data_IF_953048104902
#
_entry.id   IF_953048104902
#
_cell.length_a   1.000
_cell.length_b   1.000
_cell.length_c   1.000
_cell.angle_alpha   90.00
_cell.angle_beta   90.00
_cell.angle_gamma   90.00
#
_symmetry.space_group_name_H-M   'P 1'
#
loop_
_entity.id
_entity.type
_entity.pdbx_description
1 polymer ?
#
# COMPACT_ATOMS: atom_id res chain seq x y z
N UNK A 1 16.87 -8.29 -5.80
CA UNK A 1 15.45 -8.97 -5.46
C UNK A 1 14.49 -7.59 -5.31
N UNK A 2 13.39 -8.28 -5.44
CA UNK A 2 12.03 -7.00 -6.05
C UNK A 2 11.79 -6.72 -4.49
N UNK A 3 11.88 -4.99 -4.73
CA UNK A 3 11.06 -4.61 -2.90
C UNK A 3 10.16 -5.28 -3.02
N UNK A 4 9.31 -5.55 -1.86
CA UNK A 4 8.40 -5.59 -0.88
C UNK A 4 7.46 -4.41 -0.67
N UNK A 5 6.36 -4.13 -0.99
CA UNK A 5 5.59 -3.27 -0.44
C UNK A 5 4.20 -3.38 0.16
N UNK A 6 3.68 -3.02 1.04
CA UNK A 6 2.47 -2.68 1.34
C UNK A 6 1.61 -1.78 1.00
N UNK A 7 0.47 -1.36 0.59
CA UNK A 7 -0.23 -0.09 0.25
C UNK A 7 -1.47 -0.21 1.17
N UNK A 8 -1.53 0.87 1.39
CA UNK A 8 -2.69 1.91 2.12
C UNK A 8 -4.18 2.28 1.59
N UNK A 9 -5.75 1.64 1.69
CA UNK A 9 -6.51 1.86 1.47
C UNK A 9 -6.42 3.12 0.41
N UNK A 10 -6.34 3.78 0.64
CA UNK A 10 -6.24 5.20 -0.03
C UNK A 10 -5.46 5.58 -1.05
N UNK A 11 -4.26 4.54 -0.94
CA UNK A 11 -3.02 4.90 -2.18
C UNK A 11 -4.23 4.02 -2.96
N UNK A 12 -4.97 3.38 -3.25
CA UNK A 12 -5.62 1.96 -4.22
C UNK A 12 -6.62 2.87 -4.49
N UNK A 13 -7.60 3.48 -3.65
CA UNK A 13 -8.85 4.50 -4.08
C UNK A 13 -8.18 5.94 -5.07
N UNK A 14 -7.25 6.88 -4.93
CA UNK A 14 -6.88 7.37 -5.49
C UNK A 14 -6.29 6.86 -6.52
N UNK A 15 -5.11 5.87 -6.88
CA UNK A 15 -4.71 4.82 -8.13
C UNK A 15 -5.85 4.69 -8.72
N UNK A 16 -7.05 3.62 -8.74
CA UNK A 16 -8.07 3.64 -9.32
C UNK A 16 -8.92 5.05 -9.75
N UNK A 17 -9.21 5.72 -9.44
CA UNK A 17 -10.01 7.18 -9.18
C UNK A 17 -9.21 8.05 -10.46
N UNK A 18 -7.61 8.02 -10.57
CA UNK A 18 -6.77 8.95 -10.91
C UNK A 18 -5.16 8.16 -11.62
N UNK A 19 -5.32 7.62 -12.65
CA UNK A 19 -4.03 7.16 -12.76
C UNK A 19 -2.53 7.52 -13.23
N UNK A 20 -2.84 9.16 -13.59
CA UNK A 20 -2.09 9.95 -13.30
C UNK A 20 -1.52 10.77 -11.75
N UNK A 21 -2.09 10.20 -11.12
CA UNK A 21 -1.45 10.93 -9.49
C UNK A 21 -0.44 9.99 -9.23
N UNK A 22 0.37 10.61 -8.08
CA UNK A 22 1.45 9.49 -7.34
C UNK A 22 1.02 8.23 -6.85
N UNK A 23 -0.43 7.99 -6.23
CA UNK A 23 -0.91 6.32 -6.40
C UNK A 23 -1.01 5.40 -7.07
N UNK A 24 -1.79 6.51 -8.59
CA UNK A 24 -1.25 6.00 -9.61
C UNK A 24 0.07 5.08 -10.20
N UNK A 25 0.62 6.05 -10.00
CA UNK A 25 2.25 5.92 -10.19
C UNK A 25 2.70 4.65 -9.45
N UNK A 26 2.10 4.96 -8.08
CA UNK A 26 2.97 3.32 -7.36
C UNK A 26 2.32 1.99 -7.67
N UNK A 27 1.01 2.48 -8.34
CA UNK A 27 0.50 0.80 -8.88
C UNK A 27 0.85 0.76 -10.10
N UNK A 28 1.54 1.92 -10.79
CA UNK A 28 2.16 1.39 -12.37
C UNK A 28 3.75 0.46 -11.72
N UNK A 29 4.31 0.68 -10.67
CA UNK A 29 5.60 0.16 -10.68
C UNK A 29 5.43 -1.55 -9.85
N UNK A 30 4.11 -1.53 -9.40
CA UNK A 30 3.83 -3.41 -9.29
C UNK A 30 2.92 -3.48 -10.53
N UNK A 31 2.48 -3.08 -11.51
CA UNK A 31 2.43 -3.84 -12.39
C UNK A 31 3.48 -3.71 -13.88
N UNK A 32 4.53 -2.95 -13.58
CA UNK A 32 5.92 -3.16 -14.20
C UNK A 32 6.67 -4.18 -13.31
N UNK A 33 6.46 -4.41 -12.18
CA UNK A 33 7.15 -5.83 -11.41
C UNK A 33 8.59 -4.80 -10.48
N UNK A 34 9.07 -3.39 -10.79
CA UNK A 34 9.49 -2.87 -9.65
C UNK A 34 9.37 -3.29 -8.30
N UNK A 35 8.10 -3.26 -8.04
CA UNK A 35 7.50 -3.43 -6.44
C UNK A 35 6.83 -4.98 -6.72
N UNK A 36 7.20 -5.50 -5.68
CA UNK A 36 6.12 -6.54 -5.63
C UNK A 36 5.17 -6.33 -4.16
N UNK A 37 3.60 -5.67 -4.57
CA UNK A 37 2.49 -5.55 -3.74
C UNK A 37 2.76 -6.71 -2.62
N UNK A 38 2.64 -6.76 -1.18
CA UNK A 38 1.96 -7.87 -0.28
C UNK A 38 0.50 -7.70 -0.33
N UNK A 39 -0.23 -8.50 -0.09
CA UNK A 39 -2.16 -8.14 -0.07
C UNK A 39 -2.36 -9.56 0.76
N UNK A 40 -3.95 -9.22 1.59
CA UNK A 40 -4.06 -9.87 2.18
C UNK A 40 -5.50 -10.29 2.20
N UNK A 41 -6.42 -10.70 2.12
CA UNK A 41 -7.82 -11.28 2.02
C UNK A 41 -8.63 -10.04 3.09
N UNK A 42 -7.98 -9.67 3.96
CA UNK A 42 -8.48 -8.47 4.51
C UNK A 42 -8.53 -7.29 4.02
N UNK A 43 -7.15 -6.69 3.82
CA UNK A 43 -6.92 -6.04 2.73
C UNK A 43 -7.56 -5.43 1.60
N UNK A 44 -7.22 -6.31 0.99
CA UNK A 44 -8.50 -6.65 -0.47
C UNK A 44 -10.14 -6.16 0.06
N UNK A 45 -10.52 -7.02 0.85
CA UNK A 45 -12.16 -6.52 1.00
C UNK A 45 -12.13 -5.44 1.74
N UNK A 46 -11.26 -5.26 2.13
CA UNK A 46 -11.66 -3.56 2.99
C UNK A 46 -11.68 -2.76 1.53
N UNK A 47 -10.56 -2.77 0.68
CA UNK A 47 -10.52 -1.67 -0.44
C UNK A 47 -11.58 -1.88 -1.19
N UNK A 48 -12.25 -3.14 -1.81
CA UNK A 48 -13.32 -3.68 -2.42
C UNK A 48 -14.61 -2.58 -1.72
N UNK A 49 -14.57 -2.82 -0.18
CA UNK A 49 -15.89 -2.03 0.83
C UNK A 49 -15.51 -0.27 -0.08
N UNK A 50 -14.39 0.28 0.38
CA UNK A 50 -14.28 1.35 0.25
C UNK A 50 -14.57 1.98 -1.14
N UNK A 51 -14.02 1.34 -2.05
CA UNK A 51 -14.16 1.59 -3.64
C UNK A 51 -15.72 1.54 -3.93
N UNK A 52 -16.58 0.53 -3.39
CA UNK A 52 -17.58 0.31 -3.61
C UNK A 52 -18.60 1.48 -2.80
N UNK A 53 -18.40 2.27 -1.70
CA UNK A 53 -19.02 3.14 -0.67
C UNK A 53 -20.17 3.80 -1.58
N UNK A 54 -21.25 4.37 -1.34
CA UNK A 54 -21.38 5.29 -2.30
C UNK A 54 -20.82 6.66 -2.54
N UNK A 55 -20.65 7.20 -1.42
CA UNK A 55 -19.98 8.04 -0.93
C UNK A 55 -18.87 8.43 -2.41
N UNK A 56 -18.38 7.56 -2.60
CA UNK A 56 -17.01 7.15 -3.58
C UNK A 56 -17.39 7.10 -4.53
N UNK A 57 -18.99 6.32 -5.22
CA UNK A 57 -19.19 6.14 -6.65
C UNK A 57 -19.86 7.65 -6.88
N UNK A 58 -19.98 8.63 -5.87
CA UNK A 58 -20.52 10.22 -6.21
C UNK A 58 -19.42 11.29 -6.66
N UNK A 59 -18.57 11.17 -5.75
CA UNK A 59 -17.28 11.29 -5.85
C UNK A 59 -16.23 11.32 -7.41
N UNK A 60 -16.19 10.13 -7.51
CA UNK A 60 -15.51 9.32 -8.60
C UNK A 60 -16.23 8.85 -9.37
N UNK A 61 -17.50 9.08 -9.81
CA UNK A 61 -18.06 8.27 -11.07
C UNK A 61 -17.33 7.54 -12.15
N UNK A 62 -16.33 7.36 -12.36
CA UNK A 62 -15.21 6.07 -12.78
C UNK A 62 -15.02 5.25 -12.30
N UNK A 63 -15.49 5.26 -11.06
CA UNK A 63 -15.53 4.04 -9.92
C UNK A 63 -16.10 3.17 -10.14
N UNK A 64 -16.82 2.44 -11.54
CA UNK A 64 -18.42 2.15 -11.45
C UNK A 64 -17.48 0.22 -10.73
N UNK A 65 -18.94 -0.51 -10.66
CA UNK A 65 -18.88 -1.70 -10.07
C UNK A 65 -17.87 -2.17 -10.74
N UNK A 66 -17.94 -2.64 -12.71
CA UNK A 66 -17.11 -2.94 -13.37
C UNK A 66 -16.05 -2.90 -13.42
N UNK A 67 -15.61 -1.57 -12.81
CA UNK A 67 -14.23 -1.05 -12.64
C UNK A 67 -13.61 -1.20 -11.79
N UNK A 68 -14.35 -1.70 -10.54
CA UNK A 68 -13.95 -1.46 -9.18
C UNK A 68 -12.90 -3.37 -9.04
N UNK A 69 -14.59 -4.04 -9.91
CA UNK A 69 -13.85 -5.44 -9.94
C UNK A 69 -12.93 -5.59 -10.92
N UNK A 70 -12.84 -5.44 -11.89
CA UNK A 70 -11.97 -5.71 -12.75
C UNK A 70 -10.18 -4.97 -12.15
N UNK A 71 -10.26 -4.18 -11.22
CA UNK A 71 -9.04 -3.38 -10.89
C UNK A 71 -8.72 -4.56 -9.63
N UNK A 72 -9.54 -5.53 -8.76
CA UNK A 72 -9.45 -6.09 -7.62
C UNK A 72 -9.04 -7.14 -8.01
N UNK A 73 -9.55 -7.65 -9.20
CA UNK A 73 -9.08 -8.61 -10.21
C UNK A 73 -7.30 -8.95 -10.96
N UNK A 74 -7.10 -7.66 -11.20
CA UNK A 74 -5.74 -7.58 -11.59
C UNK A 74 -5.13 -7.62 -10.20
N UNK A 75 -5.06 -6.91 -9.02
CA UNK A 75 -4.25 -7.26 -8.14
C UNK A 75 -4.45 -8.77 -7.29
N UNK A 76 -5.31 -9.39 -7.46
CA UNK A 76 -5.25 -10.76 -7.24
C UNK A 76 -4.49 -11.58 -8.02
N UNK A 77 -4.31 -11.08 -9.47
CA UNK A 77 -3.47 -12.04 -10.22
C UNK A 77 -2.20 -11.23 -10.13
N UNK A 78 -1.77 -9.92 -9.80
CA UNK A 78 -0.22 -9.71 -9.62
C UNK A 78 0.25 -9.50 -7.97
N UNK A 79 0.03 -9.65 -7.16
CA UNK A 79 -0.34 -9.36 -5.28
C UNK A 79 0.49 -11.08 -5.09
N UNK A 80 1.30 -10.75 -3.86
CA UNK A 80 1.81 -11.45 -3.38
C UNK A 80 1.16 -11.45 -1.81
N UNK A 81 0.43 -12.72 -1.78
CA UNK A 81 -0.61 -13.47 -0.86
C UNK A 81 0.06 -13.87 0.22
N UNK A 82 -0.97 -12.96 1.51
CA UNK A 82 -0.31 -14.00 3.14
C UNK A 82 -1.86 -14.13 3.27
N UNK A 83 -2.05 -15.02 3.95
CA UNK A 83 -3.13 -15.92 4.40
C UNK A 83 -3.55 -16.14 5.92
N UNK A 84 -2.49 -15.85 6.66
CA UNK A 84 -2.50 -15.49 8.07
C UNK A 84 -1.78 -14.60 8.63
N UNK A 85 -2.14 -13.58 8.63
CA UNK A 85 -1.74 -12.01 8.87
C UNK A 85 -1.81 -11.82 10.51
N UNK A 86 -0.62 -12.17 11.35
CA UNK A 86 -1.13 -12.05 12.79
C UNK A 86 -1.43 -10.81 13.17
N UNK A 87 -2.04 -10.37 14.31
CA UNK A 87 -2.39 -9.52 14.70
C UNK A 87 -1.02 -8.64 15.66
N UNK A 88 -0.30 -8.24 15.20
CA UNK A 88 1.01 -7.82 16.07
C UNK A 88 1.63 -5.93 16.34
N UNK A 89 0.42 -5.46 15.79
CA UNK A 89 0.14 -3.74 16.13
C UNK A 89 -0.51 -4.01 16.99
N UNK A 90 -0.58 -4.13 18.67
CA UNK A 90 -1.46 -3.89 19.51
C UNK A 90 -1.14 -2.05 19.63
N UNK A 91 -2.04 -1.49 19.65
CA UNK A 91 -2.56 0.03 20.07
C UNK A 91 -2.41 1.11 19.32
N UNK A 92 -2.81 0.65 17.87
CA UNK A 92 -2.64 2.06 16.79
C UNK A 92 -3.61 2.87 17.41
N UNK A 93 -3.44 4.57 16.93
CA UNK A 93 -4.65 5.29 17.59
C UNK A 93 -5.83 5.02 16.59
N UNK A 94 -5.23 4.99 15.39
CA UNK A 94 -6.66 3.98 14.65
C UNK A 94 -6.27 2.31 14.45
N UNK A 95 -7.50 1.66 15.14
CA UNK A 95 -7.71 0.81 14.62
C UNK A 95 -7.53 0.11 13.42
N UNK A 96 -8.29 0.67 12.38
CA UNK A 96 -8.20 0.53 10.57
C UNK A 96 -7.24 0.55 10.13
N UNK A 97 -6.31 1.04 10.56
CA UNK A 97 -4.38 1.00 10.15
C UNK A 97 -4.03 -0.41 10.39
N UNK A 98 -4.85 -1.14 11.79
CA UNK A 98 -3.79 -2.37 11.63
C UNK A 98 -3.61 -3.59 11.12
N UNK A 99 -4.95 -3.45 9.72
CA UNK A 99 -4.48 -4.63 9.02
C UNK A 99 -2.96 -4.62 7.90
N UNK A 100 -2.97 -3.05 7.50
CA UNK A 100 -2.06 -2.54 6.93
C UNK A 100 -0.55 -2.94 7.65
N UNK A 101 -0.48 -2.35 8.99
CA UNK A 101 0.45 -2.73 9.36
C UNK A 101 1.19 -4.08 10.00
N UNK A 102 0.23 -4.45 10.14
CA UNK A 102 0.58 -6.43 10.72
C UNK A 102 1.03 -6.98 8.89
N UNK A 103 -0.02 -6.42 7.98
CA UNK A 103 0.93 -7.24 6.69
C UNK A 103 1.99 -6.86 6.44
N UNK A 104 2.21 -5.19 6.50
CA UNK A 104 3.65 -5.21 6.65
C UNK A 104 4.82 -5.79 7.39
N UNK A 105 4.55 -5.91 8.69
CA UNK A 105 5.52 -6.63 9.45
C UNK A 105 5.58 -8.42 8.86
N UNK A 106 4.26 -8.88 8.85
CA UNK A 106 3.91 -9.90 8.58
C UNK A 106 4.91 -10.65 7.34
N UNK A 107 5.05 -9.25 5.92
CA UNK A 107 5.66 -10.10 4.84
C UNK A 107 6.64 -9.75 4.90
N UNK A 108 7.68 -8.92 5.96
CA UNK A 108 8.62 -8.34 6.37
C UNK A 108 9.12 -7.21 4.69
N UNK A 109 8.38 -6.24 4.72
CA UNK A 109 7.60 -5.66 3.49
C UNK A 109 8.92 -4.41 4.03
N UNK A 110 9.61 -3.82 2.97
CA UNK A 110 10.54 -2.83 2.88
C UNK A 110 9.66 -1.52 3.28
N UNK A 111 8.11 -1.07 2.68
CA UNK A 111 7.71 0.00 2.82
C UNK A 111 5.89 -0.45 2.88
N UNK A 112 5.96 0.78 4.15
CA UNK A 112 4.22 0.72 3.98
C UNK A 112 4.17 1.94 3.37
N UNK A 113 3.28 1.97 2.40
CA UNK A 113 3.24 3.34 1.02
C UNK A 113 1.86 3.97 2.03
N UNK A 114 1.74 5.29 2.58
CA UNK A 114 0.17 5.65 3.37
C UNK A 114 0.06 6.82 3.35
N UNK A 115 -0.32 8.06 3.44
CA UNK A 115 -0.56 9.73 3.87
C UNK A 115 -1.32 9.72 5.19
N UNK A 116 -1.45 8.49 5.54
CA UNK A 116 -1.72 8.46 7.42
C UNK A 116 -1.34 9.15 8.07
N UNK A 117 -1.34 9.99 8.65
CA UNK A 117 -0.54 10.53 10.16
C UNK A 117 0.20 10.21 11.01
N UNK A 118 -1.09 9.15 11.58
CA UNK A 118 -0.87 8.52 12.43
C UNK A 118 0.10 7.31 12.38
N UNK A 119 -0.15 6.95 11.01
CA UNK A 119 0.83 5.83 10.56
C UNK A 119 2.31 6.38 10.29
N UNK A 120 2.87 7.34 10.07
CA UNK A 120 4.00 8.62 9.57
C UNK A 120 4.78 8.70 10.71
N UNK A 121 3.75 9.13 11.88
CA UNK A 121 4.28 9.53 13.04
C UNK A 121 4.91 8.33 13.92
N UNK A 122 4.85 6.90 13.50
CA UNK A 122 5.55 5.74 13.80
C UNK A 122 6.90 5.88 13.58
N UNK A 123 7.02 6.51 12.23
CA UNK A 123 8.33 7.07 11.79
C UNK A 123 9.30 7.76 13.12
N UNK A 124 8.80 8.03 13.94
CA UNK A 124 9.28 9.11 15.11
C UNK A 124 9.59 8.41 15.72
N UNK A 125 9.22 6.98 16.41
CA UNK A 125 8.70 6.34 17.70
C UNK A 125 10.18 5.53 17.50
N UNK A 126 11.09 5.62 18.59
CA UNK A 126 12.36 5.00 18.04
C UNK A 126 12.40 3.32 18.50
N UNK A 127 11.59 3.48 19.94
CA UNK A 127 10.69 2.23 19.74
C UNK A 127 10.45 0.96 18.94
N UNK A 128 9.01 2.18 17.84
CA UNK A 128 8.54 1.42 16.91
C UNK A 128 9.76 0.70 16.03
N UNK A 129 10.82 1.62 15.30
CA UNK A 129 11.77 1.62 14.40
C UNK A 129 12.42 0.89 15.13
N UNK A 130 13.21 0.84 16.01
CA UNK A 130 13.88 -0.21 16.85
C UNK A 130 13.24 -2.22 16.61
N UNK A 131 11.92 -1.97 17.18
CA UNK A 131 11.35 -3.54 16.57
C UNK A 131 10.92 -3.53 15.02
N UNK A 132 11.27 -2.88 14.19
CA UNK A 132 11.24 -3.30 12.49
C UNK A 132 11.81 -2.56 11.72
N UNK A 133 13.43 -2.59 12.25
CA UNK A 133 14.41 -1.28 11.44
C UNK A 133 14.25 -2.04 9.95
N UNK A 134 13.40 -2.72 9.21
CA UNK A 134 13.49 -3.17 8.05
C UNK A 134 12.45 -2.47 7.46
N UNK A 135 11.51 -2.16 7.93
CA UNK A 135 9.85 -1.04 7.74
C UNK A 135 9.95 -0.17 7.63
N UNK A 136 9.70 1.11 6.26
CA UNK A 136 9.65 2.12 6.25
C UNK A 136 8.25 2.31 5.90
N UNK A 137 8.00 4.02 6.77
CA UNK A 137 5.82 3.93 6.45
C UNK A 137 6.57 5.37 5.88
N UNK A 138 6.15 5.54 4.53
CA UNK A 138 6.40 6.47 3.72
C UNK A 138 5.25 6.86 2.72
N UNK A 139 5.44 8.46 2.71
CA UNK A 139 4.17 9.23 1.53
C UNK A 139 4.12 8.21 0.17
N UNK A 140 3.57 8.40 -0.77
CA UNK A 140 3.43 8.01 -2.12
C UNK A 140 4.52 8.96 -3.18
N UNK A 141 4.86 10.16 -2.93
CA UNK A 141 5.63 11.12 -3.50
C UNK A 141 7.03 10.68 -3.22
N UNK A 142 7.58 10.54 -2.04
CA UNK A 142 8.70 10.47 -1.59
C UNK A 142 9.18 8.92 -1.58
N UNK A 143 8.03 8.28 -1.50
CA UNK A 143 8.55 6.38 -2.30
C UNK A 143 9.15 6.65 -3.70
N UNK A 144 8.20 7.73 -4.91
CA UNK A 144 8.42 7.62 -6.13
C UNK A 144 10.24 8.23 -6.19
N UNK A 145 9.92 9.09 -5.99
CA UNK A 145 11.83 9.77 -5.80
C UNK A 145 12.28 8.87 -4.68
N UNK A 146 12.55 8.44 -3.70
CA UNK A 146 13.24 6.98 -2.97
C UNK A 146 13.72 6.11 -4.37
N UNK A 147 12.69 5.42 -4.95
CA UNK A 147 12.97 4.01 -6.08
C UNK A 147 13.10 5.05 -7.08
N UNK A 148 13.04 6.15 -7.56
CA UNK A 148 13.69 6.74 -8.86
C UNK A 148 15.00 7.09 -8.64
N UNK A 149 15.57 7.24 -7.39
CA UNK A 149 17.16 7.26 -6.64
C UNK A 149 17.59 5.59 -6.84
N UNK A 150 17.14 5.10 -6.56
CA UNK A 150 17.84 3.62 -6.35
C UNK A 150 17.99 3.02 -7.70
N UNK A 151 16.66 3.25 -8.79
CA UNK A 151 17.03 2.66 -10.26
C UNK A 151 18.37 3.40 -10.87
N UNK A 152 18.07 5.08 -10.96
CA UNK A 152 19.71 5.54 -11.41
C UNK A 152 21.02 5.13 -10.70
N UNK A 153 20.76 4.76 -9.49
CA UNK A 153 22.21 4.65 -8.85
C UNK A 153 22.72 2.93 -8.98
N UNK A 154 21.48 2.07 -9.35
CA UNK A 154 21.37 0.36 -9.72
C UNK A 154 22.14 0.20 -10.87
N UNK A 155 22.40 1.01 -11.84
CA UNK A 155 22.45 1.12 -13.20
C UNK A 155 24.22 1.46 -13.91
N UNK A 156 25.23 1.33 -12.29
CA UNK A 156 26.21 1.77 -12.77
C UNK A 156 26.98 0.28 -12.09
N UNK A 157 26.96 -0.62 -12.01
CA UNK A 157 27.02 -2.24 -11.08
C UNK A 157 27.32 -3.17 -12.76
#
# INVERSE_FOLDING_TARGET
MATLAVFDCMVFLQGAAKAEGPAGACLKLVEEGAITLCLSQEVLDEVREVLLRPKMGRKFPSLTVDRVEAFLGALRTTGNWFDAVPAVAAALRDPDDAPYLNLAICAAAKYLVTRDNDLLELMRDATFIASFPHLTIIEPVAFLNLLAAELTDGGAE
#
